data_IF_969321952909
#
_entry.id   IF_969321952909
#
_cell.length_a   1.000
_cell.length_b   1.000
_cell.length_c   1.000
_cell.angle_alpha   90.00
_cell.angle_beta   90.00
_cell.angle_gamma   90.00
#
_symmetry.space_group_name_H-M   'P 1'
#
loop_
_entity.id
_entity.type
_entity.pdbx_description
1 polymer ?
#
# COMPACT_ATOMS: atom_id res chain seq x y z
N UNK A 1 8.38 -58.17 7.05
CA UNK A 1 8.77 -56.99 7.24
C UNK A 1 7.89 -56.08 6.99
N UNK A 2 6.98 -55.90 7.87
CA UNK A 2 5.38 -55.24 7.75
C UNK A 2 5.77 -53.08 7.62
N UNK A 3 5.49 -52.70 6.43
CA UNK A 3 5.82 -51.39 6.60
C UNK A 3 4.31 -50.98 6.92
N UNK A 4 4.27 -50.29 8.28
CA UNK A 4 3.29 -49.17 8.75
C UNK A 4 3.53 -47.80 7.92
N UNK A 5 2.85 -47.88 6.79
CA UNK A 5 2.47 -46.45 5.81
C UNK A 5 1.54 -45.75 6.88
N UNK A 6 2.12 -44.42 7.79
CA UNK A 6 1.04 -43.81 8.43
C UNK A 6 0.60 -42.83 7.39
N UNK A 7 -0.72 -42.63 7.54
CA UNK A 7 -1.40 -41.54 6.53
C UNK A 7 -1.44 -40.25 7.60
N UNK A 8 -0.77 -39.54 7.69
CA UNK A 8 -0.98 -38.18 7.96
C UNK A 8 -1.73 -37.66 7.24
N UNK A 9 -3.05 -37.31 8.34
CA UNK A 9 -4.44 -36.31 7.75
C UNK A 9 -3.95 -35.09 7.90
N UNK A 10 -3.99 -34.19 6.71
CA UNK A 10 -4.11 -32.78 7.32
C UNK A 10 -5.27 -32.51 8.04
N UNK A 11 -5.51 -31.97 8.70
CA UNK A 11 -6.50 -31.46 9.54
C UNK A 11 -6.80 -30.13 8.36
N UNK A 12 -7.97 -30.64 7.98
CA UNK A 12 -9.22 -29.33 7.75
C UNK A 12 -8.98 -28.36 8.20
N UNK A 13 -8.39 -27.01 7.62
CA UNK A 13 -9.05 -25.84 8.76
C UNK A 13 -10.46 -25.63 8.81
N UNK A 14 -10.83 -25.33 9.61
CA UNK A 14 -12.58 -24.98 9.45
C UNK A 14 -13.00 -23.78 8.61
N UNK A 15 -13.47 -23.93 8.13
CA UNK A 15 -14.05 -22.85 6.86
C UNK A 15 -14.06 -21.67 7.41
N UNK A 16 -13.68 -20.52 7.11
CA UNK A 16 -13.07 -19.07 7.57
C UNK A 16 -14.84 -18.46 7.69
N UNK A 17 -14.63 -17.94 9.16
CA UNK A 17 -16.61 -17.00 9.15
C UNK A 17 -16.57 -16.21 8.22
N UNK A 18 -17.68 -15.91 7.14
CA UNK A 18 -17.79 -15.06 6.43
C UNK A 18 -18.37 -13.24 7.35
N UNK A 19 -18.32 -13.54 9.18
CA UNK A 19 -18.84 -12.50 9.66
C UNK A 19 -17.62 -12.07 10.41
N UNK A 20 -17.67 -10.99 11.03
CA UNK A 20 -16.92 -10.33 11.15
C UNK A 20 -16.88 -11.12 13.10
N UNK A 21 -15.85 -11.34 13.74
CA UNK A 21 -15.54 -11.63 15.06
C UNK A 21 -15.04 -11.24 15.86
N UNK A 22 -15.90 -11.18 16.79
CA UNK A 22 -15.34 -10.19 17.93
C UNK A 22 -14.57 -11.25 18.83
N UNK A 23 -13.74 -10.78 18.90
CA UNK A 23 -12.41 -12.02 20.01
C UNK A 23 -12.20 -11.50 21.24
N UNK A 24 -12.24 -9.98 21.38
CA UNK A 24 -12.39 -9.17 22.57
C UNK A 24 -12.83 -8.21 22.63
N UNK A 25 -14.06 -7.99 23.99
CA UNK A 25 -14.29 -6.61 24.13
C UNK A 25 -14.79 -6.57 25.90
N UNK A 26 -14.25 -5.85 26.22
CA UNK A 26 -14.18 -5.65 27.47
C UNK A 26 -15.32 -4.98 28.18
N UNK A 27 -15.70 -3.70 27.79
CA UNK A 27 -17.05 -2.67 28.09
C UNK A 27 -17.80 -3.09 26.71
N UNK A 28 -19.27 -3.21 27.29
CA UNK A 28 -20.32 -3.65 26.50
C UNK A 28 -21.51 -2.41 26.77
N UNK A 29 -21.90 -1.72 25.69
CA UNK A 29 -23.17 -0.97 25.96
C UNK A 29 -23.95 -0.80 24.40
N UNK A 30 -25.39 -0.23 24.50
CA UNK A 30 -26.17 0.30 23.39
C UNK A 30 -26.32 1.60 23.45
N UNK A 31 -26.40 2.37 22.12
CA UNK A 31 -27.01 3.68 22.54
C UNK A 31 -27.60 3.58 20.99
N UNK A 32 -29.22 3.07 21.43
CA UNK A 32 -30.26 3.13 19.97
C UNK A 32 -30.67 4.51 19.46
N UNK A 33 -30.61 5.75 20.48
CA UNK A 33 -30.75 6.86 20.02
C UNK A 33 -29.97 7.40 18.66
N UNK A 34 -28.47 7.42 19.18
CA UNK A 34 -27.11 7.24 18.01
C UNK A 34 -26.46 6.31 16.94
N UNK A 35 -26.53 5.36 17.44
CA UNK A 35 -26.18 4.23 17.09
C UNK A 35 -27.26 2.86 17.09
N UNK A 36 -28.31 3.01 16.03
CA UNK A 36 -29.78 1.94 16.08
C UNK A 36 -28.85 0.71 15.27
N UNK A 37 -29.32 -0.29 16.35
CA UNK A 37 -28.83 -1.36 16.23
C UNK A 37 -27.31 -2.37 16.08
N UNK A 38 -26.80 -1.44 16.38
CA UNK A 38 -25.23 -0.90 16.97
C UNK A 38 -25.09 -1.75 18.26
N UNK A 39 -24.06 -2.70 18.48
CA UNK A 39 -23.12 -2.70 19.65
C UNK A 39 -21.99 -2.43 19.98
N UNK A 40 -22.30 -1.09 21.12
CA UNK A 40 -20.08 -0.67 21.42
C UNK A 40 -19.55 -1.49 22.19
N UNK A 41 -18.65 -1.30 21.84
CA UNK A 41 -17.63 -2.22 22.64
C UNK A 41 -16.62 -1.19 23.09
N UNK A 42 -15.94 -0.99 24.57
CA UNK A 42 -14.81 -0.32 24.45
C UNK A 42 -13.79 -0.82 25.38
N UNK A 43 -12.39 -0.53 24.99
CA UNK A 43 -11.37 -0.97 25.99
C UNK A 43 -11.45 -0.83 27.30
N UNK A 44 -10.60 -1.46 28.17
CA UNK A 44 -10.14 -1.71 29.16
C UNK A 44 -8.47 -1.42 29.60
N UNK A 45 -7.71 -2.29 30.18
CA UNK A 45 -6.48 -2.29 30.36
C UNK A 45 -5.98 -2.63 28.72
N UNK A 46 -6.79 -3.84 27.72
CA UNK A 46 -6.92 -4.07 26.79
C UNK A 46 -7.53 -3.93 25.98
N UNK A 47 -7.01 -3.62 24.34
CA UNK A 47 -7.85 -3.29 23.43
C UNK A 47 -8.90 -4.58 22.58
N UNK A 48 -10.01 -3.68 22.41
CA UNK A 48 -10.65 -4.75 22.21
C UNK A 48 -10.31 -5.22 20.95
N UNK A 49 -10.47 -6.03 20.29
CA UNK A 49 -9.89 -7.03 19.05
C UNK A 49 -11.43 -7.89 18.08
N UNK A 50 -11.45 -7.53 16.67
CA UNK A 50 -12.19 -8.10 15.95
C UNK A 50 -11.50 -9.23 15.02
N UNK A 51 -11.82 -10.10 14.29
CA UNK A 51 -11.00 -10.80 13.77
C UNK A 51 -12.02 -11.38 12.73
N UNK A 52 -11.43 -10.67 11.21
CA UNK A 52 -12.21 -11.78 9.86
C UNK A 52 -11.50 -11.75 8.71
N UNK A 53 -11.35 -13.02 8.16
CA UNK A 53 -10.94 -13.91 7.32
C UNK A 53 -9.02 -13.88 7.17
N UNK A 54 -8.78 -13.72 8.59
CA UNK A 54 -7.42 -13.81 8.72
C UNK A 54 -6.95 -12.41 8.49
N UNK A 55 -7.59 -11.38 9.37
CA UNK A 55 -7.29 -10.13 9.45
C UNK A 55 -7.60 -9.59 10.61
N UNK A 56 -6.48 -9.05 12.08
CA UNK A 56 -7.04 -9.37 12.83
C UNK A 56 -6.94 -7.67 13.05
N UNK A 57 -7.80 -6.42 13.91
CA UNK A 57 -8.26 -5.54 13.86
C UNK A 57 -8.35 -4.88 15.49
N UNK A 58 -7.12 -4.00 15.96
CA UNK A 58 -7.36 -3.71 17.35
C UNK A 58 -7.93 -2.33 17.65
N UNK A 59 -8.49 -1.62 18.82
CA UNK A 59 -9.14 -0.13 18.66
C UNK A 59 -8.99 -0.24 20.27
N UNK A 60 -9.56 1.31 20.42
CA UNK A 60 -10.39 1.74 21.37
C UNK A 60 -11.49 1.75 22.03
N UNK A 61 -12.22 2.39 20.46
CA UNK A 61 -13.63 1.53 20.76
C UNK A 61 -14.44 1.24 19.12
N UNK A 62 -14.96 0.79 19.63
CA UNK A 62 -15.85 0.00 18.30
C UNK A 62 -17.53 0.18 18.20
N UNK A 63 -18.43 0.12 16.98
CA UNK A 63 -19.58 0.74 16.94
C UNK A 63 -19.37 -0.52 16.16
N UNK A 64 -19.96 -1.66 16.48
CA UNK A 64 -20.00 -3.47 16.12
C UNK A 64 -21.73 -3.42 15.44
N UNK A 65 -22.09 -3.14 14.17
CA UNK A 65 -23.35 -3.40 13.22
C UNK A 65 -23.24 -4.99 12.60
N UNK A 66 -23.68 -5.73 13.66
CA UNK A 66 -23.36 -7.67 13.40
C UNK A 66 -24.18 -7.57 12.49
N UNK A 67 -25.90 -7.15 12.26
CA UNK A 67 -26.44 -8.06 10.99
C UNK A 67 -25.93 -7.20 9.82
N UNK A 68 -25.60 -6.38 9.65
CA UNK A 68 -24.91 -5.65 8.48
C UNK A 68 -23.45 -6.15 8.47
N UNK A 69 -22.79 -6.62 9.37
CA UNK A 69 -21.56 -7.03 9.38
C UNK A 69 -20.82 -5.90 9.23
N UNK A 70 -20.77 -4.74 9.35
CA UNK A 70 -20.51 -3.67 9.13
C UNK A 70 -19.34 -3.22 10.90
N UNK A 71 -18.19 -2.56 10.78
CA UNK A 71 -17.41 -1.80 11.79
C UNK A 71 -16.77 -0.70 12.00
N UNK A 72 -17.24 0.36 12.79
CA UNK A 72 -16.78 1.40 12.87
C UNK A 72 -15.68 1.31 14.05
N UNK A 73 -14.27 1.83 13.54
CA UNK A 73 -13.31 1.51 14.94
C UNK A 73 -12.83 3.14 15.03
N UNK A 74 -12.67 3.51 16.59
CA UNK A 74 -11.70 4.64 16.71
C UNK A 74 -11.41 4.54 17.70
N UNK A 75 -9.38 5.25 17.56
CA UNK A 75 -8.61 5.79 18.81
C UNK A 75 -7.51 4.34 18.45
N UNK A 76 -6.10 4.39 18.46
CA UNK A 76 -4.62 3.40 18.05
C UNK A 76 -5.08 2.05 17.60
N UNK A 77 -6.21 2.82 16.32
CA UNK A 77 -6.42 1.61 15.24
C UNK A 77 -5.21 0.87 14.95
N UNK A 78 -4.96 -0.39 14.84
CA UNK A 78 -3.48 -1.53 14.43
C UNK A 78 -4.34 -2.87 13.74
N UNK A 79 -4.99 -2.60 11.99
CA UNK A 79 -5.21 -3.64 11.84
C UNK A 79 -3.65 -4.72 11.13
N UNK A 80 -3.24 -5.89 11.09
CA UNK A 80 -2.34 -6.90 10.75
C UNK A 80 -3.46 -7.50 10.13
N UNK A 81 -2.24 -7.92 8.89
CA UNK A 81 -2.88 -9.34 8.06
C UNK A 81 -1.98 -9.81 7.17
N UNK A 82 -2.10 -11.34 7.85
CA UNK A 82 -0.67 -12.21 7.66
C UNK A 82 0.22 -11.72 8.82
N UNK A 83 1.51 -11.82 8.10
CA UNK A 83 2.90 -11.74 8.91
C UNK A 83 3.26 -10.60 8.62
N UNK A 84 2.78 -9.89 7.36
CA UNK A 84 4.06 -8.94 6.14
C UNK A 84 3.02 -7.50 6.83
N UNK A 85 1.72 -7.46 6.45
CA UNK A 85 1.18 -6.34 6.11
C UNK A 85 0.35 -6.14 7.71
N UNK A 86 0.95 -4.46 8.00
CA UNK A 86 0.52 -3.94 8.75
C UNK A 86 0.49 -2.46 9.53
N UNK A 87 -1.05 -1.88 9.63
CA UNK A 87 -1.68 -0.48 9.55
C UNK A 87 -2.00 -0.03 10.53
N UNK A 88 -1.46 1.48 10.77
CA UNK A 88 -2.28 2.19 11.73
C UNK A 88 -3.23 3.54 11.53
N UNK A 89 -4.10 3.87 12.14
CA UNK A 89 -4.69 4.77 12.19
C UNK A 89 -5.61 5.47 13.18
N UNK A 90 -5.99 6.74 13.11
CA UNK A 90 -7.01 7.04 13.90
C UNK A 90 -8.26 6.39 14.06
N UNK A 91 -8.99 6.20 12.92
CA UNK A 91 -10.50 5.86 12.74
C UNK A 91 -10.27 4.74 11.86
N UNK A 92 -11.25 4.17 11.40
CA UNK A 92 -11.27 3.19 10.76
C UNK A 92 -12.79 2.84 10.34
N UNK A 93 -13.53 2.17 9.29
CA UNK A 93 -15.25 1.58 8.84
C UNK A 93 -14.91 0.91 7.72
N UNK A 94 -15.14 -0.28 8.28
CA UNK A 94 -15.16 -1.71 7.58
C UNK A 94 -16.16 -2.11 6.89
N UNK A 95 -16.52 -2.87 5.78
CA UNK A 95 -17.75 -3.09 5.49
C UNK A 95 -17.48 -4.97 5.49
N UNK A 96 -17.73 -6.31 6.28
CA UNK A 96 -16.92 -7.08 6.05
C UNK A 96 -17.74 -7.94 4.92
N UNK A 97 -18.77 -7.87 4.17
CA UNK A 97 -19.66 -8.75 3.42
C UNK A 97 -18.96 -8.27 1.85
N UNK A 98 -17.98 -7.25 1.51
CA UNK A 98 -17.61 -6.36 0.87
C UNK A 98 -15.92 -6.46 1.10
N UNK A 99 -15.90 -6.89 1.78
CA UNK A 99 -14.25 -6.53 2.35
C UNK A 99 -13.35 -4.98 2.04
N UNK A 100 -14.65 -4.22 2.53
CA UNK A 100 -13.83 -2.72 1.70
C UNK A 100 -13.42 -2.08 3.52
N UNK A 101 -12.38 -1.67 3.45
CA UNK A 101 -12.32 -0.56 4.32
C UNK A 101 -11.89 1.04 4.27
N UNK A 102 -12.30 1.45 4.44
CA UNK A 102 -11.64 2.87 4.32
C UNK A 102 -10.95 3.50 6.03
N UNK A 103 -9.79 3.80 6.10
CA UNK A 103 -9.02 4.05 7.41
C UNK A 103 -8.63 5.32 7.08
N UNK A 104 -8.37 6.25 7.97
CA UNK A 104 -8.24 7.72 8.03
C UNK A 104 -7.73 8.04 9.40
N UNK A 105 -7.09 8.93 9.09
CA UNK A 105 -6.26 10.32 10.89
C UNK A 105 -4.86 9.41 11.23
N UNK A 106 -3.60 9.83 10.19
CA UNK A 106 -2.40 9.78 10.45
C UNK A 106 -1.98 8.20 9.89
N UNK A 107 -2.68 7.80 8.88
CA UNK A 107 -2.30 5.95 8.37
C UNK A 107 -0.91 5.95 8.01
N UNK A 108 -0.81 4.63 8.68
CA UNK A 108 0.10 4.53 7.83
C UNK A 108 0.49 2.77 7.69
N UNK A 109 0.65 2.28 6.55
CA UNK A 109 0.85 1.37 5.96
C UNK A 109 2.43 0.72 6.68
N UNK A 110 2.48 -0.76 6.20
CA UNK A 110 3.80 -1.09 6.59
C UNK A 110 3.55 -2.42 5.63
N UNK A 111 4.87 -2.97 4.89
CA UNK A 111 4.86 -3.95 4.05
C UNK A 111 6.15 -4.15 4.59
N UNK A 112 6.86 -4.78 5.00
CA UNK A 112 8.02 -5.38 5.12
C UNK A 112 9.15 -4.67 4.40
N UNK A 113 8.81 -4.28 3.05
CA UNK A 113 9.56 -3.81 2.21
C UNK A 113 9.29 -2.23 1.96
N UNK A 114 7.98 -1.30 2.22
CA UNK A 114 7.84 -0.22 2.08
C UNK A 114 6.91 0.38 3.04
N UNK A 115 7.52 1.41 3.74
CA UNK A 115 6.04 2.28 4.58
C UNK A 115 5.51 3.32 3.46
N UNK A 116 4.04 2.98 3.54
CA UNK A 116 2.98 4.24 3.19
C UNK A 116 2.31 5.01 3.78
N UNK A 117 2.50 6.15 3.90
CA UNK A 117 1.52 7.06 4.71
C UNK A 117 0.83 8.37 3.87
N UNK A 118 -0.39 8.39 4.45
CA UNK A 118 -1.46 9.21 3.75
C UNK A 118 -2.23 9.53 5.15
N UNK A 119 -2.95 10.71 4.52
CA UNK A 119 -4.61 10.95 5.74
C UNK A 119 -5.19 10.18 5.56
N UNK A 120 -5.80 9.72 4.33
CA UNK A 120 -6.80 8.33 3.83
C UNK A 120 -6.70 7.99 2.91
N UNK A 121 -6.68 5.87 3.58
CA UNK A 121 -5.94 4.98 2.93
C UNK A 121 -7.86 4.54 2.70
N UNK A 122 -7.96 3.64 1.27
CA UNK A 122 -8.84 2.87 1.41
C UNK A 122 -8.54 1.19 0.74
N UNK A 123 -8.64 0.61 1.13
CA UNK A 123 -8.46 -1.24 1.05
C UNK A 123 -9.27 -2.13 0.70
N UNK A 124 -9.11 -2.80 -0.24
CA UNK A 124 -10.30 -3.13 -1.02
C UNK A 124 -9.34 -4.75 -0.97
N UNK A 125 -9.86 -5.68 0.33
CA UNK A 125 -9.15 -7.01 0.55
C UNK A 125 -9.72 -8.01 -0.56
N UNK A 126 -10.37 -8.27 -1.17
CA UNK A 126 -11.22 -8.59 -2.57
C UNK A 126 -10.69 -8.57 -3.58
N UNK A 127 -9.96 -7.27 -3.97
CA UNK A 127 -9.32 -7.02 -4.87
C UNK A 127 -8.11 -7.06 -5.23
N UNK A 128 -7.64 -7.41 -3.44
CA UNK A 128 -6.05 -7.00 -3.30
C UNK A 128 -4.96 -5.70 -3.09
N UNK A 129 -6.07 -4.58 -3.31
CA UNK A 129 -5.81 -3.22 -3.51
C UNK A 129 -5.56 -2.51 -2.43
N UNK A 130 -4.94 -1.23 -2.75
CA UNK A 130 -4.89 0.22 -1.39
C UNK A 130 -4.80 1.32 -2.11
N UNK A 131 -5.16 2.21 -1.58
CA UNK A 131 -5.66 3.40 -2.48
C UNK A 131 -5.66 4.91 -1.73
N UNK A 132 -4.95 5.61 -2.35
CA UNK A 132 -5.23 7.22 -1.50
C UNK A 132 -5.40 8.02 -2.97
N UNK A 133 -5.73 9.05 -2.61
CA UNK A 133 -6.31 10.31 -2.89
C UNK A 133 -6.52 11.18 -2.69
N UNK A 134 -5.83 11.77 -1.60
CA UNK A 134 -5.43 12.53 -0.42
C UNK A 134 -4.10 13.10 -0.24
N UNK A 135 -3.09 12.83 -1.46
CA UNK A 135 -1.41 12.47 -1.00
C UNK A 135 -0.93 11.46 -0.18
N UNK A 136 0.13 10.74 -0.95
CA UNK A 136 0.69 10.21 -0.09
C UNK A 136 2.12 10.10 -0.17
N UNK A 137 3.01 9.66 0.93
CA UNK A 137 4.36 9.27 0.63
C UNK A 137 4.35 7.82 0.71
N UNK A 138 5.45 7.18 -0.07
CA UNK A 138 6.04 5.89 0.11
C UNK A 138 7.46 6.10 0.26
N UNK A 139 8.02 5.50 1.17
CA UNK A 139 9.23 5.06 1.54
C UNK A 139 10.04 3.80 1.40
N UNK A 140 10.69 3.16 0.62
CA UNK A 140 11.43 1.85 0.43
C UNK A 140 12.79 1.90 0.81
N UNK A 141 13.53 1.07 0.62
CA UNK A 141 14.80 1.28 1.27
C UNK A 141 15.93 2.31 1.14
N UNK A 142 15.33 2.68 -0.42
CA UNK A 142 16.57 3.31 -1.30
C UNK A 142 15.80 5.41 -1.72
N UNK A 143 14.50 4.89 -1.70
CA UNK A 143 13.82 6.08 -2.23
C UNK A 143 12.37 6.28 -1.31
N UNK A 144 12.26 7.82 -1.74
CA UNK A 144 10.94 8.31 -1.09
C UNK A 144 10.11 8.83 -1.99
N UNK A 145 8.70 8.29 -2.46
CA UNK A 145 7.94 8.44 -3.62
C UNK A 145 6.98 9.11 -3.07
N UNK A 146 6.68 10.48 -3.70
CA UNK A 146 5.27 11.38 -3.67
C UNK A 146 4.44 11.41 -4.79
N UNK A 147 3.36 11.62 -4.46
CA UNK A 147 2.26 11.82 -5.36
C UNK A 147 0.84 12.60 -4.96
N UNK A 148 -0.05 13.09 -5.75
CA UNK A 148 -1.83 13.07 -4.80
C UNK A 148 -2.28 11.98 -4.79
N UNK A 149 -2.53 10.87 -5.87
CA UNK A 149 -2.92 10.24 -6.04
C UNK A 149 -2.08 8.32 -5.97
N UNK A 150 -2.44 7.63 -5.17
CA UNK A 150 -1.35 6.65 -5.41
C UNK A 150 -2.43 4.91 -5.22
N UNK A 151 -2.17 4.20 -5.85
CA UNK A 151 -2.71 2.47 -6.21
C UNK A 151 -1.45 1.38 -5.94
N UNK A 152 -1.70 0.82 -4.53
CA UNK A 152 -1.02 -0.40 -4.77
C UNK A 152 -1.65 -1.42 -4.96
N UNK A 153 -1.33 -2.33 -6.32
CA UNK A 153 -1.99 -3.80 -6.24
C UNK A 153 -0.63 -4.56 -5.24
N UNK A 154 -1.28 -5.30 -4.32
CA UNK A 154 -0.98 -6.20 -3.58
C UNK A 154 -0.39 -7.26 -4.07
N UNK A 155 -0.91 -7.89 -4.98
CA UNK A 155 -0.02 -9.32 -5.66
C UNK A 155 0.66 -9.13 -6.56
N UNK A 156 0.76 -7.72 -7.27
CA UNK A 156 1.52 -7.59 -8.06
C UNK A 156 2.63 -7.13 -8.13
N UNK A 157 2.79 -6.06 -6.70
CA UNK A 157 3.81 -5.53 -5.59
C UNK A 157 3.67 -4.45 -6.36
N UNK A 158 3.11 -3.47 -7.08
CA UNK A 158 3.17 -2.37 -8.14
C UNK A 158 2.36 -1.34 -7.66
N UNK A 159 3.28 -0.16 -7.20
CA UNK A 159 2.45 1.01 -7.50
C UNK A 159 2.02 1.99 -8.40
N UNK A 160 1.04 2.46 -8.74
CA UNK A 160 0.32 3.23 -9.81
C UNK A 160 0.29 4.35 -9.07
N UNK A 161 1.04 5.81 -9.51
CA UNK A 161 1.62 6.80 -8.56
C UNK A 161 0.83 7.79 -10.01
N UNK A 162 -0.20 9.16 -9.68
CA UNK A 162 -1.09 9.59 -10.39
C UNK A 162 -0.39 11.68 -10.23
N UNK A 163 -0.35 12.47 -10.59
CA UNK A 163 -0.52 13.60 -10.09
C UNK A 163 0.96 14.14 -9.41
N UNK A 164 1.46 14.76 -10.05
CA UNK A 164 2.56 14.90 -9.39
C UNK A 164 3.58 14.43 -8.59
N UNK A 165 3.89 13.40 -9.42
CA UNK A 165 5.12 12.39 -8.82
C UNK A 165 6.62 12.41 -8.72
N UNK A 166 7.01 12.68 -7.49
CA UNK A 166 8.41 12.58 -7.51
C UNK A 166 9.11 11.28 -6.89
N UNK A 167 9.86 10.73 -7.24
CA UNK A 167 10.68 9.93 -6.48
C UNK A 167 12.18 10.63 -6.06
N UNK A 168 12.39 10.60 -5.13
CA UNK A 168 14.17 11.35 -4.34
C UNK A 168 14.70 9.73 -3.82
N UNK A 169 15.91 9.82 -4.31
CA UNK A 169 16.93 9.45 -4.01
C UNK A 169 18.28 10.02 -3.77
N UNK A 170 19.15 9.49 -3.31
CA UNK A 170 20.40 10.09 -3.14
C UNK A 170 21.44 10.41 -3.98
N UNK A 171 21.16 9.45 -4.97
CA UNK A 171 21.64 10.01 -6.25
C UNK A 171 21.03 10.66 -7.68
N UNK A 172 19.73 10.83 -7.52
CA UNK A 172 19.15 10.91 -8.64
C UNK A 172 17.50 11.37 -7.76
N UNK A 173 16.81 12.57 -9.03
CA UNK A 173 15.36 13.13 -8.54
C UNK A 173 14.74 12.07 -9.72
N UNK A 174 13.13 11.95 -9.89
CA UNK A 174 12.39 11.71 -10.81
C UNK A 174 10.95 12.17 -10.86
N UNK A 175 10.96 13.06 -11.73
CA UNK A 175 9.31 13.95 -11.56
C UNK A 175 8.54 13.58 -12.63
N UNK A 176 7.64 13.22 -12.84
CA UNK A 176 6.36 12.49 -13.44
C UNK A 176 5.27 12.99 -12.99
N UNK A 177 4.37 12.63 -14.47
CA UNK A 177 2.71 13.25 -14.17
C UNK A 177 1.83 11.94 -14.03
N UNK A 178 2.82 10.38 -14.38
CA UNK A 178 2.22 9.20 -14.04
C UNK A 178 3.47 8.50 -13.94
N UNK A 179 3.32 7.27 -13.08
CA UNK A 179 4.15 6.39 -12.76
C UNK A 179 3.90 5.19 -12.34
N UNK A 180 4.09 3.85 -13.29
CA UNK A 180 4.37 2.77 -12.09
C UNK A 180 5.73 2.46 -11.47
N UNK A 181 5.50 1.99 -10.31
CA UNK A 181 6.91 1.50 -9.59
C UNK A 181 6.75 0.05 -9.04
N UNK A 182 7.83 -0.79 -9.50
CA UNK A 182 7.70 -2.09 -8.84
C UNK A 182 8.10 -2.27 -8.04
N UNK A 183 7.88 -2.55 -6.18
CA UNK A 183 8.84 -2.27 -5.33
C UNK A 183 9.69 -3.70 -4.91
N UNK A 184 9.63 -4.91 -5.90
CA UNK A 184 10.35 -5.58 -5.91
C UNK A 184 11.62 -5.71 -6.90
N UNK A 185 11.23 -5.21 -8.47
CA UNK A 185 12.23 -4.99 -9.16
C UNK A 185 12.81 -3.86 -9.18
N UNK A 186 12.54 -2.39 -8.49
CA UNK A 186 13.18 -1.58 -8.60
C UNK A 186 12.85 -1.22 -10.10
N UNK A 187 12.01 -1.25 -10.53
CA UNK A 187 11.54 -0.78 -12.01
C UNK A 187 10.66 0.11 -11.88
N UNK A 188 10.94 1.20 -12.71
CA UNK A 188 10.11 2.48 -12.85
C UNK A 188 9.50 2.60 -14.39
N UNK A 189 8.11 2.86 -14.62
CA UNK A 189 7.40 3.11 -15.72
C UNK A 189 6.78 4.58 -16.12
N UNK A 190 7.68 5.11 -16.53
CA UNK A 190 7.04 6.42 -16.55
C UNK A 190 6.15 7.01 -17.73
N UNK A 191 4.63 7.30 -18.11
CA UNK A 191 3.73 7.94 -19.06
C UNK A 191 3.36 9.07 -18.81
N UNK A 192 3.63 9.93 -19.79
CA UNK A 192 3.71 11.57 -19.62
C UNK A 192 4.98 11.95 -19.43
N UNK A 193 5.09 13.43 -19.30
CA UNK A 193 6.15 13.77 -19.27
C UNK A 193 7.21 13.53 -18.23
N UNK A 194 8.43 13.27 -18.24
CA UNK A 194 9.38 13.15 -17.18
C UNK A 194 10.69 13.62 -16.90
N UNK A 195 11.36 13.74 -16.08
CA UNK A 195 12.66 14.12 -16.42
C UNK A 195 13.22 13.40 -14.65
N UNK A 196 14.56 12.91 -15.60
CA UNK A 196 15.61 12.74 -14.20
C UNK A 196 16.47 13.40 -14.54
N UNK A 197 16.83 13.37 -13.17
CA UNK A 197 17.89 14.53 -12.96
C UNK A 197 19.05 13.84 -11.60
N UNK A 198 20.31 13.24 -12.36
CA UNK A 198 21.31 12.91 -11.61
C UNK A 198 22.72 13.68 -11.62
N UNK A 199 23.62 13.32 -10.79
CA UNK A 199 24.52 14.36 -9.99
C UNK A 199 25.28 15.36 -11.58
N UNK A 200 25.43 14.36 -12.65
CA UNK A 200 25.74 14.80 -14.17
C UNK A 200 25.05 14.58 -14.86
N UNK A 201 23.63 14.48 -15.05
CA UNK A 201 22.87 14.28 -16.02
C UNK A 201 21.56 15.04 -15.74
N UNK A 202 20.82 15.00 -16.67
CA UNK A 202 19.44 15.39 -16.59
C UNK A 202 18.74 14.75 -18.10
N UNK A 203 17.68 13.83 -17.83
CA UNK A 203 17.13 13.48 -18.99
C UNK A 203 15.27 13.46 -18.46
N UNK A 204 14.80 14.26 -19.95
CA UNK A 204 13.80 14.36 -20.59
C UNK A 204 13.19 13.40 -21.37
N UNK A 205 11.79 12.96 -20.65
CA UNK A 205 11.08 12.05 -21.97
C UNK A 205 9.67 11.80 -21.75
N UNK A 206 9.06 11.65 -22.92
CA UNK A 206 7.40 11.37 -22.47
C UNK A 206 6.93 10.67 -22.09
N UNK A 207 7.55 9.28 -22.48
CA UNK A 207 7.29 7.55 -22.12
C UNK A 207 8.38 7.23 -21.73
N UNK A 208 8.97 6.35 -20.68
CA UNK A 208 10.39 5.91 -20.35
C UNK A 208 10.05 4.93 -18.95
N UNK A 209 11.12 4.20 -19.20
CA UNK A 209 11.62 3.22 -18.52
C UNK A 209 13.06 3.56 -17.44
N UNK A 210 12.94 3.29 -16.20
CA UNK A 210 14.14 3.31 -15.67
C UNK A 210 14.53 1.92 -14.21
N UNK A 211 15.23 1.53 -14.80
CA UNK A 211 15.81 0.49 -13.41
C UNK A 211 16.63 1.53 -12.19
N UNK A 212 15.89 1.89 -11.52
CA UNK A 212 16.40 2.13 -10.69
C UNK A 212 17.61 1.98 -9.30
N UNK A 213 17.31 0.16 -9.31
CA UNK A 213 18.62 0.09 -8.90
C UNK A 213 20.67 -0.30 -9.59
N UNK A 214 20.17 -0.30 -11.16
CA UNK A 214 21.22 0.01 -11.78
C UNK A 214 21.68 1.18 -12.39
N UNK A 215 20.63 2.26 -12.42
CA UNK A 215 20.75 3.54 -13.25
C UNK A 215 20.31 3.70 -14.65
N UNK A 216 20.20 2.45 -15.38
CA UNK A 216 19.56 2.46 -16.71
C UNK A 216 18.45 2.56 -17.26
N UNK A 217 17.83 3.02 -18.27
CA UNK A 217 17.16 2.88 -18.85
C UNK A 217 16.54 2.96 -20.36
N UNK A 218 15.82 4.06 -20.79
CA UNK A 218 15.44 4.53 -21.88
C UNK A 218 14.05 5.22 -21.99
N UNK A 219 14.53 6.50 -22.95
CA UNK A 219 13.31 7.58 -22.49
C UNK A 219 12.06 7.29 -24.47
N UNK A 220 11.46 7.04 -24.37
CA UNK A 220 10.78 7.30 -25.71
C UNK A 220 9.86 8.79 -26.20
N UNK A 221 9.99 9.23 -27.54
CA UNK A 221 9.34 10.66 -27.60
C UNK A 221 10.00 11.31 -27.14
N UNK A 222 10.50 12.29 -27.92
CA UNK A 222 11.13 13.85 -27.84
C UNK A 222 12.35 13.81 -26.64
N UNK A 223 12.61 12.25 -26.44
CA UNK A 223 14.07 12.27 -25.11
C UNK A 223 14.97 13.48 -25.64
N UNK A 224 15.44 13.92 -24.50
CA UNK A 224 16.26 14.54 -24.23
C UNK A 224 17.28 14.29 -23.13
N UNK A 225 18.73 13.88 -23.17
CA UNK A 225 19.64 13.92 -21.83
C UNK A 225 20.45 15.28 -22.48
N UNK A 226 21.36 16.01 -21.17
CA UNK A 226 22.11 16.52 -21.28
C UNK A 226 22.50 15.84 -19.96
N UNK A 227 24.49 15.69 -20.48
CA UNK A 227 25.68 15.11 -19.68
C UNK A 227 26.85 15.87 -20.42
N UNK A 228 27.31 16.19 -19.29
CA UNK A 228 29.00 16.69 -19.29
C UNK A 228 29.15 17.83 -20.75
N UNK A 229 27.99 18.62 -20.56
CA UNK A 229 27.76 19.69 -21.68
C UNK A 229 27.88 19.16 -23.04
N UNK A 230 27.33 17.59 -22.96
CA UNK A 230 27.13 16.95 -24.12
C UNK A 230 25.11 16.91 -24.52
N UNK A 231 24.49 17.19 -25.68
CA UNK A 231 23.13 16.78 -25.77
C UNK A 231 22.86 15.93 -26.74
N UNK A 232 21.94 14.81 -26.11
CA UNK A 232 21.69 14.07 -26.85
C UNK A 232 20.06 14.28 -27.29
N UNK A 233 19.72 13.73 -28.74
CA UNK A 233 17.98 14.19 -28.81
C UNK A 233 17.54 12.73 -29.78
N UNK A 234 16.65 12.06 -29.28
CA UNK A 234 15.77 11.38 -30.34
C UNK A 234 14.39 10.85 -29.92
N UNK A 235 14.02 9.93 -30.91
CA UNK A 235 12.49 9.76 -30.52
C UNK A 235 12.81 8.04 -29.97
N UNK A 236 13.87 7.50 -29.46
CA UNK A 236 14.54 6.16 -28.66
C UNK A 236 15.74 6.15 -28.21
N UNK A 237 15.98 6.51 -26.99
CA UNK A 237 17.14 7.28 -26.48
C UNK A 237 17.45 5.73 -25.91
N UNK A 238 18.47 4.69 -25.27
CA UNK A 238 19.24 3.91 -24.12
C UNK A 238 19.91 4.76 -23.71
N UNK A 239 20.31 4.69 -22.33
CA UNK A 239 21.21 5.47 -21.13
C UNK A 239 21.29 4.14 -20.35
N UNK A 240 22.78 4.37 -20.02
CA UNK A 240 23.13 3.03 -18.84
C UNK A 240 24.78 4.09 -18.11
N UNK A 241 24.20 4.69 -16.56
CA UNK A 241 25.00 5.05 -15.96
C UNK A 241 26.72 4.63 -16.12
N UNK A 242 26.37 2.99 -15.89
CA UNK A 242 27.77 2.31 -15.84
C UNK A 242 28.72 2.61 -17.40
N UNK A 243 28.17 2.46 -18.12
CA UNK A 243 28.75 2.42 -19.72
C UNK A 243 28.88 4.45 -19.85
N UNK A 244 28.88 5.09 -19.03
CA UNK A 244 28.82 6.53 -19.25
C UNK A 244 28.07 6.97 -20.32
N UNK A 245 27.42 6.56 -20.63
CA UNK A 245 25.98 7.20 -22.14
C UNK A 245 26.54 6.79 -23.70
#
# INVERSE_FOLDING_TARGET
MFIFVSSVRAQEQPPESKQINIVYGANFTKDEAQYPGASIFSKDDRQVQFEHQGADLWCDIAIFYQKENKLKAVGNIRLQQGDSVQMTSGKIDYEGDVKLAKAWENVVLNDNKFTLRTDTLYLDREKQEAYYNSSGTVVDSANTLTSEIGRHFLITKKFQFLDSVTIKNPEYDIESEQLDYYTTSKNAYMYGPSTITGKTYKIYCERGFYDTKIESGYGIKNTRIDYNNRIIEGDSVYFDKATEF
#
